data_IF_388922572627
#
_entry.id   IF_388922572627
#
_cell.length_a   1.000
_cell.length_b   1.000
_cell.length_c   1.000
_cell.angle_alpha   90.00
_cell.angle_beta   90.00
_cell.angle_gamma   90.00
#
_symmetry.space_group_name_H-M   'P 1'
#
loop_
_entity.id
_entity.type
_entity.pdbx_description
1 polymer ?
#
# COMPACT_ATOMS: atom_id res chain seq x y z
N UNK A 1 32.60 -9.39 9.28
CA UNK A 1 31.25 -9.60 8.50
C UNK A 1 32.00 -9.62 7.76
N UNK A 2 32.77 -10.60 6.86
CA UNK A 2 32.56 -10.19 5.19
C UNK A 2 31.32 -10.24 4.41
N UNK A 3 31.64 -9.51 2.74
CA UNK A 3 30.29 -10.33 1.93
C UNK A 3 31.30 -9.98 0.95
N UNK A 4 31.39 -11.35 0.27
CA UNK A 4 32.05 -11.67 -1.22
C UNK A 4 31.14 -10.79 -2.19
N UNK A 5 31.59 -10.69 -2.84
CA UNK A 5 30.92 -9.84 -4.28
C UNK A 5 31.07 -11.54 -5.12
N UNK A 6 29.85 -11.94 -6.06
CA UNK A 6 30.58 -12.71 -7.17
C UNK A 6 30.87 -12.28 -8.48
N UNK A 7 32.25 -12.17 -8.19
CA UNK A 7 32.91 -11.93 -10.11
C UNK A 7 32.60 -12.93 -10.54
N UNK A 8 31.72 -12.51 -12.00
CA UNK A 8 32.13 -13.55 -13.43
C UNK A 8 32.91 -12.33 -14.11
N UNK A 9 34.32 -13.15 -14.28
CA UNK A 9 35.84 -12.33 -15.51
C UNK A 9 34.98 -12.48 -16.51
N UNK A 10 34.83 -11.23 -17.31
CA UNK A 10 34.86 -11.37 -18.84
C UNK A 10 35.40 -9.84 -19.17
N UNK A 11 36.91 -9.71 -19.74
CA UNK A 11 37.41 -8.74 -20.03
C UNK A 11 36.73 -7.81 -21.54
N UNK A 12 36.95 -6.84 -21.19
CA UNK A 12 37.40 -5.31 -21.72
C UNK A 12 37.00 -4.66 -21.69
N UNK A 13 37.55 -3.61 -21.35
CA UNK A 13 38.14 -1.93 -21.82
C UNK A 13 37.06 -0.75 -21.31
N UNK A 14 37.33 -0.37 -20.07
CA UNK A 14 36.70 0.91 -19.46
C UNK A 14 36.70 2.05 -20.97
N UNK A 15 35.68 2.32 -21.36
CA UNK A 15 35.21 3.13 -22.16
C UNK A 15 34.27 4.54 -21.85
N UNK A 16 35.05 5.47 -21.77
CA UNK A 16 34.85 6.56 -21.05
C UNK A 16 33.57 7.04 -21.87
N UNK A 17 32.74 7.62 -20.99
CA UNK A 17 31.71 8.95 -21.97
C UNK A 17 30.89 8.72 -23.15
N UNK A 18 30.55 7.82 -24.03
CA UNK A 18 30.05 8.04 -25.07
C UNK A 18 28.81 7.09 -25.57
N UNK A 19 27.39 7.94 -25.56
CA UNK A 19 26.48 7.37 -25.71
C UNK A 19 26.40 6.18 -26.26
N UNK A 20 25.57 4.79 -26.45
CA UNK A 20 25.50 3.76 -27.09
C UNK A 20 24.98 3.78 -28.26
N UNK A 21 25.90 4.00 -29.26
CA UNK A 21 25.04 3.77 -31.02
C UNK A 21 23.66 2.86 -31.08
N UNK A 22 23.57 2.68 -32.03
CA UNK A 22 21.91 2.06 -32.26
C UNK A 22 22.34 0.72 -32.39
N UNK A 23 23.33 -0.28 -32.44
CA UNK A 23 23.43 -1.43 -31.73
C UNK A 23 23.01 -1.56 -30.21
N UNK A 24 22.85 -0.97 -29.24
CA UNK A 24 22.39 -1.10 -27.99
C UNK A 24 21.17 -1.67 -27.75
N UNK A 25 20.45 -0.31 -28.20
CA UNK A 25 18.60 -0.78 -28.18
C UNK A 25 18.00 -1.94 -28.54
N UNK A 26 18.78 -2.87 -29.46
CA UNK A 26 18.64 -4.40 -29.73
C UNK A 26 18.97 -5.54 -28.61
N UNK A 27 20.00 -4.95 -28.39
CA UNK A 27 20.70 -5.80 -27.22
C UNK A 27 19.82 -5.52 -25.72
N UNK A 28 19.71 -4.81 -25.37
CA UNK A 28 18.78 -4.43 -24.11
C UNK A 28 17.04 -5.02 -24.05
N UNK A 29 16.85 -5.61 -25.52
CA UNK A 29 14.84 -6.08 -25.50
C UNK A 29 15.58 -6.95 -24.22
N UNK A 30 16.38 -8.03 -24.14
CA UNK A 30 16.61 -9.49 -23.44
C UNK A 30 16.26 -8.40 -21.56
N UNK A 31 17.37 -7.41 -21.83
CA UNK A 31 17.42 -6.73 -20.53
C UNK A 31 15.91 -6.44 -19.73
N UNK A 32 14.95 -5.75 -20.63
CA UNK A 32 13.98 -4.89 -20.21
C UNK A 32 12.59 -5.99 -20.45
N UNK A 33 12.71 -7.45 -20.68
CA UNK A 33 12.04 -8.64 -20.78
C UNK A 33 12.13 -9.42 -19.44
N UNK A 34 13.68 -9.09 -18.95
CA UNK A 34 14.25 -9.46 -17.62
C UNK A 34 13.68 -8.54 -16.38
N UNK A 35 14.01 -7.63 -16.55
CA UNK A 35 13.50 -6.26 -15.74
C UNK A 35 12.11 -6.40 -15.50
N UNK A 36 11.79 -6.31 -16.23
CA UNK A 36 9.91 -6.87 -16.22
C UNK A 36 9.28 -8.10 -15.34
N UNK A 37 9.77 -8.66 -15.54
CA UNK A 37 10.03 -10.49 -15.10
C UNK A 37 10.16 -10.18 -13.59
N UNK A 38 11.61 -9.70 -13.12
CA UNK A 38 12.28 -9.38 -11.77
C UNK A 38 10.70 -8.02 -11.02
N UNK A 39 10.07 -7.81 -11.87
CA UNK A 39 9.71 -7.21 -11.21
C UNK A 39 8.11 -7.15 -11.31
N UNK A 40 8.02 -8.90 -11.24
CA UNK A 40 6.72 -9.50 -11.00
C UNK A 40 5.18 -9.48 -12.09
N UNK A 41 6.29 -8.67 -13.36
CA UNK A 41 5.05 -9.36 -14.83
C UNK A 41 5.04 -11.13 -14.95
N UNK A 42 3.96 -11.66 -15.30
CA UNK A 42 3.74 -12.89 -15.79
C UNK A 42 4.45 -13.35 -17.33
N UNK A 43 5.57 -14.43 -17.18
CA UNK A 43 6.08 -15.02 -17.91
C UNK A 43 5.42 -14.89 -19.46
N UNK A 44 3.88 -15.28 -19.40
CA UNK A 44 3.42 -15.46 -20.51
C UNK A 44 3.08 -14.04 -21.50
N UNK A 45 2.47 -13.51 -20.41
CA UNK A 45 2.13 -11.98 -20.68
C UNK A 45 3.28 -11.15 -21.15
N UNK A 46 4.62 -11.32 -20.80
CA UNK A 46 6.06 -10.88 -21.26
C UNK A 46 6.28 -11.50 -22.48
N UNK A 47 5.94 -12.95 -22.49
CA UNK A 47 5.87 -14.02 -24.05
C UNK A 47 5.36 -13.43 -24.79
N UNK A 48 3.85 -12.95 -24.88
CA UNK A 48 2.93 -12.29 -25.67
C UNK A 48 3.73 -11.03 -26.59
N UNK A 49 4.61 -10.04 -25.81
CA UNK A 49 5.70 -8.91 -25.99
C UNK A 49 6.86 -9.44 -26.50
N UNK A 50 7.32 -10.89 -26.35
CA UNK A 50 8.92 -10.59 -26.70
C UNK A 50 8.99 -11.50 -28.72
N UNK A 51 7.74 -11.32 -28.91
CA UNK A 51 7.38 -11.92 -30.81
C UNK A 51 6.91 -10.27 -31.31
N UNK A 52 7.96 -9.21 -30.92
CA UNK A 52 7.68 -8.24 -32.14
C UNK A 52 9.01 -8.02 -33.25
N UNK A 53 8.14 -8.62 -34.05
CA UNK A 53 8.28 -9.85 -35.17
C UNK A 53 7.35 -9.50 -36.89
N UNK A 54 7.01 -8.56 -36.84
CA UNK A 54 7.41 -7.56 -38.29
C UNK A 54 6.32 -7.72 -39.08
N UNK A 55 4.98 -8.52 -39.03
CA UNK A 55 4.22 -8.77 -40.16
C UNK A 55 2.70 -8.15 -39.67
N UNK A 56 2.10 -7.98 -38.05
CA UNK A 56 0.93 -7.28 -38.09
C UNK A 56 0.82 -6.71 -36.75
N UNK A 57 1.80 -5.41 -36.74
CA UNK A 57 2.09 -4.16 -35.53
C UNK A 57 0.54 -3.32 -35.47
N UNK A 58 0.35 -3.53 -36.48
CA UNK A 58 -0.78 -2.68 -36.68
C UNK A 58 -2.08 -2.88 -36.70
N UNK A 59 -2.30 -4.03 -36.27
CA UNK A 59 -3.95 -4.45 -36.38
C UNK A 59 -4.22 -5.59 -35.18
N UNK A 60 -3.14 -5.66 -34.21
CA UNK A 60 -3.39 -6.61 -32.92
C UNK A 60 -2.26 -6.27 -31.83
N UNK A 61 -1.41 -5.62 -32.06
CA UNK A 61 -0.48 -5.34 -30.87
C UNK A 61 -0.94 -3.80 -29.94
N UNK A 62 -1.38 -3.06 -30.85
CA UNK A 62 -2.71 -1.98 -29.97
C UNK A 62 -3.43 -2.49 -29.02
N UNK A 63 -4.22 -3.55 -29.40
CA UNK A 63 -5.20 -3.78 -28.51
C UNK A 63 -5.23 -4.58 -27.11
N UNK A 64 -3.40 -5.22 -27.11
CA UNK A 64 -3.14 -6.27 -26.05
C UNK A 64 -1.69 -5.89 -24.95
N UNK A 65 -1.33 -4.87 -25.40
CA UNK A 65 -0.68 -4.44 -24.46
C UNK A 65 -1.21 -4.49 -22.92
N UNK A 66 -0.98 -5.39 -22.50
CA UNK A 66 -1.50 -5.81 -21.08
C UNK A 66 -0.86 -4.49 -19.72
N UNK A 67 -1.71 -3.90 -19.35
CA UNK A 67 -1.89 -2.48 -18.74
C UNK A 67 -0.81 -2.77 -17.57
N UNK A 68 -0.78 -3.94 -16.79
CA UNK A 68 0.16 -4.79 -16.03
C UNK A 68 1.55 -4.98 -16.67
N UNK A 69 1.60 -4.96 -17.60
CA UNK A 69 3.15 -5.47 -18.37
C UNK A 69 3.28 -3.75 -18.96
N UNK A 70 3.16 -3.12 -19.15
CA UNK A 70 3.05 -1.53 -19.48
C UNK A 70 3.60 -0.67 -18.12
N UNK A 71 2.66 -1.10 -17.21
CA UNK A 71 2.68 -0.56 -16.09
C UNK A 71 4.46 -0.60 -15.02
N UNK A 72 4.80 -2.27 -15.10
CA UNK A 72 5.74 -2.68 -14.62
C UNK A 72 6.94 -2.35 -15.43
N UNK A 73 6.95 -2.32 -16.46
CA UNK A 73 7.83 -1.44 -17.89
C UNK A 73 8.34 -0.39 -17.89
N UNK A 74 7.03 0.52 -17.02
CA UNK A 74 7.40 2.11 -16.51
C UNK A 74 7.40 1.99 -15.27
N UNK A 75 8.41 1.03 -14.50
CA UNK A 75 8.70 0.96 -13.34
C UNK A 75 8.14 1.34 -11.95
N UNK A 76 6.26 0.73 -12.68
CA UNK A 76 5.41 0.80 -10.90
C UNK A 76 5.33 0.02 -10.47
N UNK A 77 5.43 -0.14 -9.24
CA UNK A 77 4.75 -1.47 -8.12
C UNK A 77 3.70 -1.51 -8.18
N UNK A 78 3.26 -2.94 -8.57
CA UNK A 78 2.19 -3.35 -8.39
C UNK A 78 1.39 -3.52 -7.36
N UNK A 79 1.41 -2.70 -6.10
CA UNK A 79 0.55 -2.45 -5.19
C UNK A 79 -0.93 -2.62 -5.68
N UNK A 80 -1.65 -3.75 -5.16
CA UNK A 80 -3.12 -4.05 -5.30
C UNK A 80 -3.52 -4.04 -6.81
N UNK A 81 -2.78 -4.02 -8.11
CA UNK A 81 -3.47 -3.86 -9.21
C UNK A 81 -3.82 -2.68 -10.10
N UNK A 82 -4.36 -1.97 -8.96
CA UNK A 82 -4.58 -0.26 -9.40
C UNK A 82 -3.16 0.21 -9.51
N UNK A 83 -2.76 1.15 -10.48
CA UNK A 83 -2.50 2.19 -10.89
C UNK A 83 -2.71 3.56 -10.50
N UNK A 84 -2.35 3.88 -9.01
CA UNK A 84 -2.21 5.18 -8.13
C UNK A 84 -1.55 6.06 -8.27
N UNK A 85 -1.60 7.35 -8.67
CA UNK A 85 -0.41 7.97 -8.24
C UNK A 85 -0.97 8.41 -7.91
N UNK A 86 -0.43 9.32 -6.41
CA UNK A 86 -1.05 10.21 -5.54
C UNK A 86 -1.17 11.73 -5.85
N UNK A 87 -0.55 11.83 -7.09
CA UNK A 87 -0.76 13.43 -7.37
C UNK A 87 -2.20 13.06 -8.88
N UNK A 88 -2.49 12.10 -9.21
CA UNK A 88 -3.83 11.79 -10.12
C UNK A 88 -5.00 12.81 -9.35
N UNK A 89 -4.92 12.08 -8.39
CA UNK A 89 -6.23 12.75 -7.32
C UNK A 89 -6.73 14.54 -7.05
N UNK A 90 -5.73 15.27 -7.59
CA UNK A 90 -5.83 16.66 -7.62
C UNK A 90 -5.87 17.33 -9.06
N UNK A 91 -7.44 17.54 -9.30
CA UNK A 91 -6.65 18.08 -10.62
C UNK A 91 -6.76 19.39 -10.73
N UNK A 92 -5.62 19.77 -11.83
CA UNK A 92 -5.46 21.60 -12.16
C UNK A 92 -6.71 22.11 -12.33
N UNK A 93 -7.05 23.62 -12.17
CA UNK A 93 -7.81 24.14 -12.12
C UNK A 93 -8.52 24.27 -13.60
N UNK A 94 -9.70 24.59 -13.93
CA UNK A 94 -9.88 24.71 -15.36
C UNK A 94 -9.32 26.02 -15.95
N UNK A 95 -9.04 27.04 -15.64
CA UNK A 95 -8.98 28.55 -16.13
C UNK A 95 -6.81 28.10 -16.22
N UNK A 96 -6.27 26.95 -15.31
CA UNK A 96 -5.33 27.04 -15.61
C UNK A 96 -4.62 26.42 -16.67
N UNK A 97 -5.71 24.72 -17.09
CA UNK A 97 -5.91 24.21 -18.07
C UNK A 97 -5.75 25.00 -19.49
N UNK A 98 -6.47 25.77 -19.73
CA UNK A 98 -6.38 26.36 -20.71
C UNK A 98 -5.52 27.35 -21.25
N UNK A 99 -4.47 27.56 -20.29
CA UNK A 99 -3.53 28.30 -20.76
C UNK A 99 -2.76 27.80 -21.38
N UNK A 100 -2.23 26.51 -21.01
CA UNK A 100 -1.81 24.76 -22.18
C UNK A 100 -2.55 25.05 -23.13
N UNK A 101 -1.80 24.50 -24.19
CA UNK A 101 -2.50 24.18 -25.72
C UNK A 101 -3.82 24.88 -26.09
N UNK A 102 -4.07 26.28 -25.47
CA UNK A 102 -5.44 27.17 -25.60
C UNK A 102 -6.36 26.50 -27.04
N UNK A 103 -5.61 26.57 -27.89
CA UNK A 103 -5.95 26.01 -29.59
C UNK A 103 -7.15 24.82 -29.34
N UNK A 104 -6.96 24.22 -28.23
CA UNK A 104 -7.92 22.72 -28.33
C UNK A 104 -9.38 23.35 -27.98
N UNK A 105 -9.24 24.66 -27.18
CA UNK A 105 -11.09 24.65 -27.37
C UNK A 105 -11.39 25.21 -28.44
N UNK A 106 -10.67 25.85 -29.54
CA UNK A 106 -11.13 25.86 -30.87
C UNK A 106 -11.68 25.02 -31.69
N UNK A 107 -11.44 23.68 -31.26
CA UNK A 107 -12.31 22.50 -32.00
C UNK A 107 -13.43 21.76 -31.48
N UNK A 108 -13.70 22.32 -30.39
CA UNK A 108 -15.47 22.23 -29.64
C UNK A 108 -16.26 22.80 -29.94
N UNK A 109 -17.43 22.91 -30.59
CA UNK A 109 -18.53 24.13 -31.13
C UNK A 109 -19.19 24.26 -29.68
N UNK A 110 -19.10 23.52 -28.63
CA UNK A 110 -19.89 24.16 -27.67
C UNK A 110 -18.77 24.39 -26.10
N UNK A 111 -19.09 24.98 -25.82
CA UNK A 111 -18.39 25.07 -24.29
C UNK A 111 -18.56 24.18 -23.52
N UNK A 112 -19.92 23.18 -23.60
CA UNK A 112 -20.05 21.63 -22.78
C UNK A 112 -19.37 20.68 -23.19
N UNK A 113 -19.14 20.45 -24.73
CA UNK A 113 -18.36 19.38 -25.06
C UNK A 113 -17.06 19.10 -24.57
N UNK A 114 -16.60 20.48 -24.35
CA UNK A 114 -15.07 20.79 -24.04
C UNK A 114 -14.78 19.92 -22.18
N UNK A 115 -15.96 20.71 -21.51
CA UNK A 115 -15.81 20.27 -20.27
C UNK A 115 -16.60 18.78 -20.15
N UNK A 116 -17.29 18.29 -20.83
CA UNK A 116 -17.49 16.66 -20.73
C UNK A 116 -16.37 15.97 -20.70
N UNK A 117 -15.66 16.35 -22.14
CA UNK A 117 -14.53 15.58 -22.50
C UNK A 117 -13.38 15.69 -21.28
N UNK A 118 -12.82 16.79 -20.55
CA UNK A 118 -12.28 17.27 -19.49
C UNK A 118 -12.30 16.40 -18.41
N UNK A 119 -13.94 16.39 -18.21
CA UNK A 119 -14.24 16.15 -16.89
C UNK A 119 -13.72 14.97 -16.89
N UNK A 120 -14.38 13.91 -18.01
CA UNK A 120 -13.93 12.48 -18.43
C UNK A 120 -12.69 12.02 -18.38
N UNK A 121 -11.56 12.88 -19.01
CA UNK A 121 -10.37 12.44 -19.15
C UNK A 121 -9.77 12.73 -17.66
N UNK A 122 -9.86 14.02 -17.26
CA UNK A 122 -9.22 14.51 -15.67
C UNK A 122 -9.45 13.49 -14.24
N UNK A 123 -11.06 12.89 -14.20
CA UNK A 123 -10.95 12.58 -13.23
C UNK A 123 -10.52 10.43 -13.44
N UNK A 124 -9.70 10.58 -13.56
CA UNK A 124 -9.30 9.32 -14.36
C UNK A 124 -10.31 8.09 -14.51
N UNK A 125 -11.68 8.10 -14.95
CA UNK A 125 -12.80 7.01 -14.53
C UNK A 125 -12.66 6.06 -14.95
N UNK A 126 -12.21 4.67 -14.09
CA UNK A 126 -11.98 3.34 -14.77
C UNK A 126 -12.61 2.98 -15.62
N UNK A 127 -11.81 2.57 -16.50
CA UNK A 127 -12.03 2.69 -18.48
C UNK A 127 -13.17 1.49 -18.23
N UNK A 128 -13.14 0.71 -17.43
CA UNK A 128 -14.46 -0.77 -16.87
C UNK A 128 -15.42 0.03 -16.38
N UNK A 129 -15.76 1.25 -15.96
CA UNK A 129 -17.10 1.56 -14.77
C UNK A 129 -17.35 2.89 -16.13
N UNK A 130 -19.05 2.48 -16.63
CA UNK A 130 -19.82 3.30 -17.41
C UNK A 130 -19.11 3.79 -18.56
N UNK A 131 -18.17 3.77 -19.15
CA UNK A 131 -18.22 4.16 -20.97
C UNK A 131 -19.06 3.35 -21.36
N UNK A 132 -20.26 4.46 -21.66
CA UNK A 132 -21.43 3.92 -22.25
C UNK A 132 -20.68 2.71 -23.64
N UNK A 133 -20.95 1.26 -23.54
CA UNK A 133 -20.77 0.52 -24.11
C UNK A 133 -20.78 0.07 -25.70
N UNK A 134 -19.76 1.11 -26.07
CA UNK A 134 -19.80 1.10 -27.52
C UNK A 134 -21.13 1.83 -28.15
N UNK A 135 -21.26 3.35 -27.45
CA UNK A 135 -21.28 4.33 -28.27
C UNK A 135 -19.65 4.94 -28.25
N UNK A 136 -19.75 3.86 -29.31
CA UNK A 136 -18.33 4.57 -30.29
C UNK A 136 -19.38 5.26 -31.39
N UNK A 137 -18.73 6.79 -31.00
CA UNK A 137 -19.44 7.89 -31.65
C UNK A 137 -19.04 7.52 -32.98
N UNK A 138 -20.18 7.05 -33.68
CA UNK A 138 -20.14 6.18 -35.10
C UNK A 138 -20.09 7.35 -35.72
N UNK A 139 -18.23 8.30 -35.85
CA UNK A 139 -18.35 9.35 -36.62
C UNK A 139 -17.82 8.11 -37.76
N UNK A 140 -18.89 8.55 -38.57
CA UNK A 140 -18.65 8.00 -40.02
C UNK A 140 -17.56 8.80 -40.99
N UNK A 141 -17.07 9.69 -39.73
CA UNK A 141 -15.66 10.49 -40.21
C UNK A 141 -14.60 9.60 -39.56
N UNK A 142 -13.58 8.56 -40.07
CA UNK A 142 -12.38 8.46 -39.50
C UNK A 142 -11.81 9.69 -39.05
N UNK A 143 -11.82 10.96 -39.87
CA UNK A 143 -10.96 11.88 -39.70
C UNK A 143 -11.20 12.70 -38.58
N UNK A 144 -12.52 12.54 -38.48
CA UNK A 144 -13.21 13.50 -36.58
C UNK A 144 -12.68 12.64 -35.80
N UNK A 145 -12.70 11.32 -35.85
CA UNK A 145 -12.17 10.01 -34.81
C UNK A 145 -10.64 10.27 -34.31
N UNK A 146 -9.97 9.89 -35.32
CA UNK A 146 -8.08 10.49 -35.24
C UNK A 146 -8.19 12.10 -34.51
N UNK A 147 -8.82 12.33 -34.91
CA UNK A 147 -8.63 14.42 -34.60
C UNK A 147 -8.94 13.92 -32.55
N UNK A 148 -10.33 13.76 -32.68
CA UNK A 148 -10.66 13.51 -31.67
C UNK A 148 -9.89 12.79 -30.42
N UNK A 149 -9.13 11.77 -30.36
CA UNK A 149 -8.24 11.17 -29.85
C UNK A 149 -6.98 11.64 -29.47
N UNK A 150 -6.32 12.54 -30.90
CA UNK A 150 -5.19 13.39 -30.50
C UNK A 150 -5.67 14.56 -29.37
N UNK A 151 -7.29 15.25 -30.01
CA UNK A 151 -7.45 16.23 -28.60
C UNK A 151 -7.61 16.00 -27.59
N UNK A 152 -8.08 14.53 -27.11
CA UNK A 152 -8.23 13.80 -25.98
C UNK A 152 -6.68 13.43 -24.91
N UNK A 153 -5.64 12.83 -26.14
CA UNK A 153 -4.25 13.00 -25.13
C UNK A 153 -3.91 13.86 -25.41
N UNK A 154 -3.93 15.18 -25.85
CA UNK A 154 -3.18 16.69 -25.15
C UNK A 154 -4.13 17.06 -24.20
N UNK A 155 -5.64 16.66 -23.67
CA UNK A 155 -6.31 16.86 -22.78
C UNK A 155 -5.76 16.48 -21.62
N UNK A 156 -5.43 15.48 -21.79
CA UNK A 156 -4.31 14.48 -20.53
C UNK A 156 -2.92 14.70 -20.76
N UNK A 157 -2.33 15.19 -21.53
CA UNK A 157 -0.59 16.06 -21.02
C UNK A 157 -0.84 16.61 -20.33
N UNK A 158 -1.97 17.81 -20.72
CA UNK A 158 -2.16 19.19 -19.96
C UNK A 158 -2.31 18.78 -18.77
N UNK A 159 -2.76 18.09 -17.96
CA UNK A 159 -2.98 17.34 -16.63
C UNK A 159 -1.42 17.06 -16.14
N UNK A 160 -1.12 16.29 -16.64
CA UNK A 160 0.21 15.59 -16.44
C UNK A 160 1.16 16.67 -16.22
N UNK A 161 1.51 17.71 -17.32
CA UNK A 161 2.61 18.74 -17.65
C UNK A 161 2.36 19.81 -15.99
N UNK A 162 0.32 20.03 -15.94
CA UNK A 162 0.62 21.09 -14.90
C UNK A 162 1.32 20.39 -13.35
N UNK A 163 0.81 18.80 -12.98
CA UNK A 163 1.05 18.10 -12.09
C UNK A 163 2.84 17.90 -12.03
N UNK A 164 3.34 17.72 -12.78
CA UNK A 164 4.65 16.79 -12.85
C UNK A 164 5.66 18.79 -12.68
N UNK A 165 5.20 19.81 -13.80
CA UNK A 165 5.43 20.81 -13.44
C UNK A 165 5.35 21.31 -11.89
N UNK A 166 4.44 21.16 -11.20
CA UNK A 166 4.45 21.60 -9.62
C UNK A 166 5.58 20.99 -8.86
N UNK A 167 5.28 19.44 -9.00
CA UNK A 167 6.12 18.40 -8.48
C UNK A 167 8.08 19.05 -8.51
N UNK A 168 7.98 19.12 -9.91
CA UNK A 168 8.98 19.39 -10.29
C UNK A 168 10.09 21.39 -9.74
N UNK A 169 8.84 21.65 -9.30
CA UNK A 169 9.19 22.93 -8.84
C UNK A 169 9.86 22.96 -7.24
N UNK A 170 9.05 22.17 -7.26
CA UNK A 170 9.55 21.32 -5.57
C UNK A 170 10.42 21.33 -5.60
N UNK A 171 11.25 20.15 -5.81
CA UNK A 171 12.36 19.72 -6.49
C UNK A 171 13.39 20.92 -6.58
N UNK A 172 13.34 21.96 -6.90
CA UNK A 172 14.13 23.07 -7.33
C UNK A 172 15.56 23.48 -6.60
N UNK A 173 14.79 23.10 -5.03
CA UNK A 173 15.89 22.73 -3.74
C UNK A 173 17.39 22.19 -3.87
N UNK A 174 17.10 20.89 -5.03
CA UNK A 174 17.53 20.20 -5.26
C UNK A 174 18.62 19.96 -6.75
N UNK A 175 17.84 20.48 -7.70
CA UNK A 175 18.43 20.66 -8.83
C UNK A 175 18.25 22.15 -9.53
N UNK A 176 19.17 22.66 -10.91
CA UNK A 176 18.93 24.03 -11.13
C UNK A 176 17.38 23.98 -12.04
N UNK A 177 16.51 23.63 -11.48
CA UNK A 177 15.22 23.32 -12.67
C UNK A 177 14.82 24.82 -13.07
N UNK A 178 15.41 25.89 -12.19
CA UNK A 178 15.14 27.89 -12.48
C UNK A 178 15.71 27.81 -13.85
N UNK A 179 16.46 27.22 -14.41
CA UNK A 179 16.63 27.51 -15.57
C UNK A 179 16.11 26.53 -16.56
N UNK A 180 15.05 25.45 -16.71
CA UNK A 180 14.15 25.02 -17.44
C UNK A 180 13.56 25.73 -18.39
N UNK A 181 14.08 26.25 -19.79
CA UNK A 181 13.22 26.37 -20.64
C UNK A 181 11.68 27.05 -20.38
N UNK A 182 10.69 25.71 -19.94
CA UNK A 182 9.68 25.58 -19.95
C UNK A 182 8.82 26.55 -18.65
N UNK A 183 9.47 26.52 -17.54
CA UNK A 183 9.19 27.33 -16.48
C UNK A 183 9.49 29.13 -17.15
N UNK A 184 10.26 29.07 -17.91
CA UNK A 184 10.18 30.96 -18.60
C UNK A 184 8.93 31.44 -19.21
N UNK A 185 7.83 30.31 -19.11
CA UNK A 185 6.59 30.93 -20.09
C UNK A 185 5.78 31.32 -18.92
N UNK A 186 4.70 32.16 -19.04
CA UNK A 186 4.04 32.89 -18.46
C UNK A 186 3.17 32.09 -17.11
N UNK A 187 2.15 30.79 -17.77
CA UNK A 187 1.62 30.30 -17.54
C UNK A 187 1.81 29.45 -15.45
N UNK A 188 3.35 29.09 -15.36
CA UNK A 188 4.39 28.62 -14.59
C UNK A 188 4.38 29.92 -14.00
N UNK A 189 4.63 31.04 -14.12
CA UNK A 189 4.39 32.37 -13.15
C UNK A 189 3.37 32.93 -12.64
N UNK A 190 2.45 32.71 -12.95
CA UNK A 190 1.19 32.97 -12.94
C UNK A 190 0.61 32.45 -11.28
N UNK A 191 -0.20 33.85 -10.97
CA UNK A 191 -1.20 33.31 -9.23
C UNK A 191 -1.77 32.04 -9.16
N UNK A 192 -2.93 31.38 -10.33
CA UNK A 192 -3.08 30.56 -10.51
C UNK A 192 -2.26 29.36 -10.59
N UNK A 193 -1.17 29.26 -11.41
CA UNK A 193 -0.39 27.86 -10.72
C UNK A 193 0.30 28.16 -9.72
N UNK A 194 0.44 28.62 -9.44
CA UNK A 194 1.41 28.79 -7.82
C UNK A 194 0.18 28.55 -6.48
N UNK A 195 -1.10 28.59 -6.92
CA UNK A 195 -2.37 28.59 -5.54
C UNK A 195 -2.00 27.04 -5.85
N UNK A 196 -2.08 26.46 -7.23
CA UNK A 196 -2.18 25.03 -7.46
C UNK A 196 -1.12 24.17 -7.18
N UNK A 197 0.25 24.52 -7.53
CA UNK A 197 1.15 23.88 -6.36
C UNK A 197 1.01 23.75 -5.21
N UNK A 198 0.84 25.12 -4.32
CA UNK A 198 0.58 25.36 -3.14
C UNK A 198 -0.82 24.16 -2.36
N UNK A 199 -1.72 23.91 -3.08
CA UNK A 199 -2.58 22.77 -2.67
C UNK A 199 -2.26 21.54 -2.92
N UNK A 200 -1.43 21.32 -4.22
CA UNK A 200 -0.76 19.68 -4.01
C UNK A 200 -0.13 19.85 -3.17
N UNK A 201 0.73 20.43 -3.07
CA UNK A 201 1.54 20.28 -2.18
C UNK A 201 1.44 19.76 -0.60
N UNK A 202 0.12 20.81 -0.23
CA UNK A 202 -0.11 20.84 1.06
C UNK A 202 -1.05 18.97 0.90
N UNK A 203 -1.32 18.20 -0.50
CA UNK A 203 -2.24 17.70 -0.41
C UNK A 203 -1.09 16.16 -0.40
N UNK A 204 0.15 16.42 -0.91
CA UNK A 204 1.25 15.66 -0.72
C UNK A 204 1.57 15.15 0.84
N UNK A 205 1.68 16.68 1.70
CA UNK A 205 1.99 16.50 2.77
C UNK A 205 1.26 15.87 4.07
N UNK A 206 -0.15 15.79 3.25
CA UNK A 206 -1.55 15.25 4.05
C UNK A 206 -1.43 13.40 4.16
N UNK A 207 -0.88 13.53 2.61
CA UNK A 207 -0.67 11.80 2.42
C UNK A 207 0.14 11.14 2.80
N UNK A 208 1.44 12.03 3.22
CA UNK A 208 2.45 11.67 3.83
C UNK A 208 2.41 11.66 5.35
N UNK A 209 1.77 12.61 6.20
CA UNK A 209 1.42 12.39 7.44
C UNK A 209 0.67 11.23 7.55
N UNK A 210 -0.07 10.65 7.34
CA UNK A 210 -1.40 10.04 7.33
C UNK A 210 -0.81 8.64 7.06
N UNK A 211 -0.11 8.61 5.90
CA UNK A 211 1.03 7.23 5.97
C UNK A 211 2.01 7.31 7.15
N UNK A 212 2.84 7.55 7.17
CA UNK A 212 4.09 7.95 8.09
C UNK A 212 3.10 8.10 9.91
N UNK A 213 1.88 8.67 10.08
CA UNK A 213 1.27 8.25 11.36
C UNK A 213 0.90 6.66 11.63
N UNK A 214 -0.01 6.24 10.20
CA UNK A 214 -0.40 5.04 10.59
C UNK A 214 0.82 3.79 11.13
N UNK A 215 1.91 4.20 9.86
CA UNK A 215 2.63 3.27 10.54
C UNK A 215 3.63 3.13 11.60
N UNK A 216 3.69 4.32 12.02
CA UNK A 216 4.45 4.39 13.26
C UNK A 216 3.35 4.06 14.51
N UNK A 217 1.70 4.55 14.55
CA UNK A 217 1.02 3.38 15.36
C UNK A 217 1.33 2.44 15.05
N UNK A 218 0.84 1.19 13.67
CA UNK A 218 1.33 0.15 13.96
C UNK A 218 2.38 -0.47 15.02
N UNK A 219 3.62 0.21 14.06
CA UNK A 219 5.08 -0.06 14.87
C UNK A 219 4.58 -0.11 16.01
N UNK A 220 4.39 0.87 17.01
CA UNK A 220 4.22 0.86 18.25
C UNK A 220 3.54 -0.06 19.19
N UNK A 221 2.23 -0.56 17.84
CA UNK A 221 1.68 -1.44 18.55
C UNK A 221 1.82 -3.14 18.65
N UNK A 222 2.96 -3.05 17.47
CA UNK A 222 3.66 -4.99 17.21
C UNK A 222 4.57 -4.57 18.53
N UNK A 223 5.39 -3.55 18.59
CA UNK A 223 6.32 -3.35 19.77
C UNK A 223 5.71 -3.55 21.39
N UNK A 224 4.29 -3.46 21.22
CA UNK A 224 3.62 -3.66 23.04
C UNK A 224 3.51 -4.82 22.75
N UNK A 225 2.73 -5.18 21.62
CA UNK A 225 2.33 -7.28 21.60
C UNK A 225 3.66 -7.71 21.25
N UNK A 226 4.33 -7.70 21.50
CA UNK A 226 5.75 -8.23 21.49
C UNK A 226 6.49 -8.40 22.61
N UNK A 227 6.42 -7.16 23.44
CA UNK A 227 6.81 -6.45 24.91
C UNK A 227 6.06 -7.66 25.63
N UNK A 228 4.40 -8.03 25.47
CA UNK A 228 3.35 -8.63 25.48
C UNK A 228 3.46 -10.12 25.35
N UNK A 229 4.35 -10.56 24.49
CA UNK A 229 3.90 -11.93 24.07
C UNK A 229 4.96 -12.32 24.30
N UNK A 230 6.33 -12.44 25.24
CA UNK A 230 7.38 -12.60 25.79
C UNK A 230 7.43 -14.71 25.85
N UNK A 231 6.71 -14.71 25.42
CA UNK A 231 6.36 -16.60 26.12
C UNK A 231 5.65 -17.82 24.83
N UNK A 232 5.55 -16.90 23.88
CA UNK A 232 5.19 -18.15 22.91
C UNK A 232 4.85 -17.84 21.80
N UNK A 233 6.01 -18.08 20.60
CA UNK A 233 6.14 -17.45 19.38
C UNK A 233 5.35 -17.97 17.77
N UNK A 234 4.49 -18.13 18.36
CA UNK A 234 3.85 -18.55 17.09
C UNK A 234 2.15 -17.67 17.00
N UNK A 235 2.30 -16.57 18.58
CA UNK A 235 0.96 -15.57 18.22
C UNK A 235 1.36 -14.36 18.22
N UNK A 236 2.99 -14.47 17.85
CA UNK A 236 3.05 -12.98 17.24
C UNK A 236 3.09 -12.96 15.49
N UNK A 237 3.11 -13.95 14.80
CA UNK A 237 3.25 -14.23 13.67
C UNK A 237 1.26 -13.76 13.42
N UNK A 238 1.05 -14.42 13.92
CA UNK A 238 -0.93 -14.24 13.40
C UNK A 238 -1.20 -13.13 14.04
N UNK A 239 -0.84 -11.94 14.94
CA UNK A 239 -0.85 -10.59 15.17
C UNK A 239 -0.41 -10.26 13.85
N UNK A 240 1.00 -10.36 13.69
CA UNK A 240 1.51 -9.70 12.32
C UNK A 240 0.62 -9.71 11.09
N UNK A 241 0.04 -10.73 10.59
CA UNK A 241 -0.66 -11.14 9.57
C UNK A 241 -1.80 -10.46 9.79
N UNK A 242 -3.03 -9.98 10.95
CA UNK A 242 -4.40 -9.79 10.82
C UNK A 242 -3.86 -7.78 11.11
N UNK A 243 -2.31 -7.38 11.69
CA UNK A 243 -2.18 -5.81 11.33
C UNK A 243 -1.68 -5.53 9.81
N UNK A 244 -1.38 -7.09 9.28
CA UNK A 244 -0.87 -6.42 7.71
C UNK A 244 -2.40 -6.41 6.97
N UNK A 245 -3.34 -7.13 7.33
CA UNK A 245 -4.81 -7.53 6.61
C UNK A 245 -5.52 -5.88 6.78
N UNK A 246 -5.06 -5.36 8.38
CA UNK A 246 -5.75 -4.14 8.74
C UNK A 246 -5.27 -2.86 7.95
N UNK A 247 -3.81 -3.29 7.79
CA UNK A 247 -3.46 -2.43 7.06
C UNK A 247 -4.09 -2.33 5.96
N UNK A 248 -4.23 -3.46 5.05
CA UNK A 248 -4.70 -3.58 3.70
C UNK A 248 -6.21 -2.79 3.41
N UNK A 249 -6.88 -2.82 4.52
CA UNK A 249 -8.28 -2.61 4.67
C UNK A 249 -8.24 -0.84 4.77
N UNK A 250 -7.61 -0.33 5.48
CA UNK A 250 -7.59 1.50 6.36
C UNK A 250 -7.02 2.10 4.92
N UNK A 251 -6.10 0.82 4.16
CA UNK A 251 -5.57 1.45 2.69
C UNK A 251 -6.77 1.42 1.64
N UNK A 252 -7.35 0.49 1.44
CA UNK A 252 -9.09 0.27 0.97
C UNK A 252 -9.93 1.18 0.93
N UNK A 253 -10.30 1.39 2.18
CA UNK A 253 -11.08 2.66 3.06
C UNK A 253 -10.73 3.97 2.48
N UNK A 254 -9.87 4.03 3.03
CA UNK A 254 -8.74 5.44 2.03
C UNK A 254 -9.15 5.76 0.77
N UNK A 255 -9.26 4.41 -0.20
CA UNK A 255 -9.46 4.91 -1.72
C UNK A 255 -11.11 4.96 -1.89
N UNK A 256 -11.67 4.24 -1.25
CA UNK A 256 -13.04 4.19 -1.62
C UNK A 256 -13.48 6.28 -0.84
N UNK A 257 -12.89 6.60 0.14
CA UNK A 257 -12.62 7.92 1.06
C UNK A 257 -12.68 8.70 -0.19
N UNK A 258 -11.51 8.37 -1.09
CA UNK A 258 -10.99 9.89 -1.82
C UNK A 258 -11.43 9.74 -3.28
N UNK A 259 -12.05 8.39 -3.52
CA UNK A 259 -13.94 8.14 -4.61
C UNK A 259 -14.59 8.80 -4.16
N UNK A 260 -15.21 8.68 -3.28
CA UNK A 260 -16.22 9.32 -2.50
C UNK A 260 -16.45 11.31 -2.63
N UNK A 261 -15.11 11.29 -2.21
CA UNK A 261 -14.49 13.13 -2.27
C UNK A 261 -14.64 13.42 -3.83
N UNK A 262 -13.81 12.78 -4.65
CA UNK A 262 -14.04 13.02 -6.24
C UNK A 262 -15.38 13.48 -6.68
N UNK A 263 -16.23 12.28 -6.57
CA UNK A 263 -17.59 12.41 -6.94
C UNK A 263 -18.42 13.66 -5.99
N UNK A 264 -18.55 14.08 -5.34
CA UNK A 264 -19.29 15.00 -4.42
C UNK A 264 -18.56 16.60 -4.67
N UNK A 265 -18.11 16.98 -5.34
CA UNK A 265 -17.77 18.72 -5.85
C UNK A 265 -18.61 19.52 -6.37
N UNK A 266 -19.29 19.83 -4.88
CA UNK A 266 -20.68 20.69 -5.11
C UNK A 266 -21.13 20.79 -3.67
N UNK A 267 -19.62 21.28 -2.43
CA UNK A 267 -20.04 22.02 -1.18
C UNK A 267 -19.43 21.48 -0.07
N UNK A 268 -18.71 22.49 0.36
CA UNK A 268 -18.18 22.48 1.78
C UNK A 268 -18.88 21.80 3.20
N UNK A 269 -20.01 21.80 2.80
CA UNK A 269 -20.83 20.63 3.78
C UNK A 269 -20.43 19.28 3.79
N UNK A 270 -20.23 18.75 2.51
CA UNK A 270 -19.69 17.26 2.67
C UNK A 270 -18.13 16.98 3.38
N UNK A 271 -17.51 18.17 3.35
CA UNK A 271 -16.21 17.87 4.14
C UNK A 271 -16.32 17.83 5.23
N UNK A 272 -17.55 17.99 6.36
CA UNK A 272 -18.06 17.77 7.83
C UNK A 272 -18.88 16.55 7.85
N UNK A 273 -19.38 15.75 6.70
CA UNK A 273 -19.65 14.51 6.69
C UNK A 273 -18.87 13.39 6.36
N UNK A 274 -18.35 13.34 5.42
CA UNK A 274 -16.73 13.07 5.00
C UNK A 274 -15.43 12.77 6.31
N UNK A 275 -15.48 13.82 6.88
CA UNK A 275 -14.76 13.71 8.49
C UNK A 275 -15.34 12.97 9.45
N UNK A 276 -16.94 13.31 9.50
CA UNK A 276 -17.66 12.43 10.62
C UNK A 276 -17.52 10.80 9.97
N UNK A 277 -17.58 10.24 8.82
CA UNK A 277 -17.04 9.32 8.58
C UNK A 277 -16.42 8.83 8.66
N UNK A 278 -15.24 9.35 8.64
CA UNK A 278 -13.67 8.71 9.09
C UNK A 278 -13.71 8.86 10.40
N UNK A 279 -14.22 9.70 10.94
CA UNK A 279 -14.19 9.71 12.41
C UNK A 279 -14.68 8.47 13.07
N UNK A 280 -16.00 8.33 12.50
CA UNK A 280 -16.66 7.12 12.67
C UNK A 280 -15.67 5.99 12.71
N UNK A 281 -15.49 5.94 11.52
CA UNK A 281 -15.12 4.39 11.24
C UNK A 281 -13.56 4.18 12.24
N UNK A 282 -12.34 5.05 12.54
CA UNK A 282 -11.56 5.39 13.11
C UNK A 282 -11.82 4.67 14.85
N UNK A 283 -13.47 5.61 15.19
CA UNK A 283 -13.49 5.18 16.67
C UNK A 283 -14.16 4.01 16.39
N UNK A 284 -14.68 3.07 15.36
CA UNK A 284 -14.82 1.55 15.43
C UNK A 284 -13.83 0.80 15.62
N UNK A 285 -12.58 0.96 15.05
CA UNK A 285 -11.39 0.68 14.80
C UNK A 285 -11.31 0.25 16.19
N UNK A 286 -10.96 1.72 17.15
CA UNK A 286 -10.48 1.98 18.40
C UNK A 286 -11.59 1.27 19.23
N UNK A 287 -12.45 1.11 18.73
CA UNK A 287 -13.62 0.15 19.95
C UNK A 287 -12.98 -1.31 19.65
N UNK A 288 -12.94 -1.58 18.51
CA UNK A 288 -12.43 -3.17 18.01
C UNK A 288 -10.96 -3.39 18.79
N UNK A 289 -10.07 -2.53 18.75
CA UNK A 289 -8.34 -2.98 19.34
C UNK A 289 -9.16 -2.93 21.28
N UNK A 290 -9.79 -2.16 21.48
CA UNK A 290 -9.96 -2.13 22.86
C UNK A 290 -10.68 -3.02 23.82
N UNK A 291 -11.78 -3.88 22.85
CA UNK A 291 -12.75 -5.10 22.88
C UNK A 291 -11.25 -5.88 23.19
N UNK A 292 -10.65 -6.39 22.12
CA UNK A 292 -9.49 -7.31 21.98
C UNK A 292 -8.96 -7.27 23.08
N UNK A 293 -8.52 -6.17 23.29
CA UNK A 293 -7.32 -5.81 24.75
C UNK A 293 -8.27 -6.42 26.22
N UNK A 294 -9.69 -6.11 26.19
CA UNK A 294 -10.25 -6.33 27.46
C UNK A 294 -10.72 -8.26 27.41
N UNK A 295 -10.87 -8.84 25.52
CA UNK A 295 -10.82 -10.12 26.12
C UNK A 295 -9.39 -10.77 26.18
N UNK A 296 -8.74 -9.80 25.63
CA UNK A 296 -7.13 -10.72 26.25
C UNK A 296 -6.78 -10.24 27.65
N UNK A 297 -7.60 -9.44 28.27
CA UNK A 297 -7.03 -9.02 29.60
C UNK A 297 -7.99 -10.11 30.50
N UNK A 298 -9.04 -10.28 29.98
CA UNK A 298 -9.58 -11.50 30.66
C UNK A 298 -9.50 -12.45 31.33
N UNK A 299 -8.76 -13.19 29.56
CA UNK A 299 -8.26 -14.21 29.55
C UNK A 299 -7.17 -14.97 30.36
N UNK A 300 -6.34 -13.82 30.83
CA UNK A 300 -4.88 -13.71 31.20
C UNK A 300 -5.49 -13.63 32.70
N UNK A 301 -6.64 -13.29 32.95
CA UNK A 301 -7.21 -13.37 34.37
C UNK A 301 -7.79 -14.96 34.72
N UNK A 302 -8.98 -15.63 33.93
CA UNK A 302 -9.11 -16.98 34.11
C UNK A 302 -7.92 -18.07 33.73
N UNK A 303 -6.57 -17.30 33.37
CA UNK A 303 -5.10 -18.25 33.36
C UNK A 303 -4.79 -18.35 34.52
N UNK A 304 -4.67 -17.10 34.92
CA UNK A 304 -3.83 -17.07 36.67
C UNK A 304 -4.52 -17.62 38.00
N UNK A 305 -6.13 -17.58 37.62
CA UNK A 305 -7.02 -18.48 38.50
C UNK A 305 -6.82 -19.96 38.30
N UNK A 306 -6.46 -20.22 37.47
CA UNK A 306 -6.29 -21.91 37.06
C UNK A 306 -5.13 -22.11 37.90
N UNK A 307 -4.19 -21.48 37.30
CA UNK A 307 -2.89 -21.78 37.84
C UNK A 307 -2.77 -21.91 39.45
N UNK A 308 -3.45 -20.58 40.05
CA UNK A 308 -3.56 -20.48 41.45
C UNK A 308 -4.60 -22.09 42.40
N UNK A 309 -5.39 -22.19 41.16
CA UNK A 309 -6.74 -23.34 41.85
C UNK A 309 -5.25 -24.62 41.84
N UNK A 310 -4.89 -24.87 40.61
CA UNK A 310 -3.25 -26.44 40.48
C UNK A 310 -2.41 -26.16 41.54
N UNK A 311 -1.81 -24.64 41.97
CA UNK A 311 -1.19 -24.44 43.44
C UNK A 311 -1.78 -25.47 44.59
N UNK A 312 -3.16 -24.47 44.62
CA UNK A 312 -4.12 -25.31 45.75
C UNK A 312 -3.86 -26.68 46.06
N UNK A 313 -4.39 -27.60 44.95
CA UNK A 313 -4.30 -28.93 44.23
C UNK A 313 -3.28 -29.44 44.94
N UNK A 314 -2.16 -29.16 44.71
CA UNK A 314 -0.66 -29.40 44.90
C UNK A 314 -0.30 -29.34 46.57
N UNK A 315 -0.63 -28.34 46.75
CA UNK A 315 -0.25 -27.91 48.76
C UNK A 315 -1.32 -28.88 49.02
N UNK A 316 -2.69 -28.99 48.73
CA UNK A 316 -3.24 -30.43 49.74
C UNK A 316 -3.13 -31.92 49.06
N UNK A 317 -2.35 -32.35 48.29
CA UNK A 317 -2.24 -33.33 48.22
C UNK A 317 -0.49 -34.04 48.65
N UNK A 318 0.26 -32.42 48.82
CA UNK A 318 1.15 -32.70 49.64
C UNK A 318 0.80 -32.97 51.29
N UNK A 319 -0.43 -32.38 51.72
CA UNK A 319 -0.95 -32.53 53.03
C UNK A 319 -1.46 -33.70 53.23
N UNK A 320 -2.13 -33.68 52.53
CA UNK A 320 -2.53 -35.98 52.65
C UNK A 320 -0.95 -36.87 52.30
N UNK A 321 0.01 -36.73 51.43
CA UNK A 321 1.00 -37.77 51.69
C UNK A 321 1.82 -36.97 53.21
N UNK A 322 1.96 -35.83 53.71
CA UNK A 322 2.73 -35.92 54.82
C UNK A 322 1.56 -36.31 55.87
N UNK A 323 0.50 -36.29 55.57
CA UNK A 323 -0.56 -36.72 57.26
C UNK A 323 -0.58 -39.19 56.81
N UNK A 324 -0.14 -39.34 56.37
CA UNK A 324 0.13 -40.49 55.72
C UNK A 324 1.49 -41.25 56.10
N UNK A 325 2.30 -40.13 55.69
CA UNK A 325 3.91 -40.84 56.51
C UNK A 325 3.49 -40.27 58.27
N UNK A 326 2.78 -39.64 58.63
CA UNK A 326 2.89 -39.31 60.01
C UNK A 326 2.13 -40.48 60.55
N UNK A 327 0.95 -40.98 59.91
CA UNK A 327 0.40 -42.53 59.86
C UNK A 327 1.30 -43.54 60.43
N UNK A 328 2.09 -43.60 59.40
CA UNK A 328 2.77 -44.85 59.22
C UNK A 328 3.93 -44.94 60.43
N UNK A 329 4.37 -43.45 60.48
CA UNK A 329 5.21 -43.38 61.47
C UNK A 329 4.58 -43.85 63.02
N UNK A 330 3.36 -43.18 63.20
CA UNK A 330 3.22 -43.88 64.59
C UNK A 330 3.15 -45.32 64.57
N UNK A 331 2.21 -46.04 63.24
CA UNK A 331 2.01 -47.27 63.50
C UNK A 331 3.49 -47.77 63.90
N UNK A 332 4.41 -47.84 63.10
CA UNK A 332 6.12 -48.54 63.39
C UNK A 332 5.93 -48.24 64.69
N UNK A 333 5.72 -46.84 65.40
CA UNK A 333 6.44 -46.95 66.82
C UNK A 333 5.25 -47.36 67.65
N UNK A 334 4.33 -47.56 67.50
CA UNK A 334 3.26 -48.68 68.10
C UNK A 334 3.85 -50.14 68.04
N UNK A 335 3.93 -51.10 67.09
CA UNK A 335 4.67 -51.94 66.58
C UNK A 335 5.87 -52.21 67.89
N UNK A 336 7.15 -51.33 67.90
CA UNK A 336 8.03 -51.58 68.64
C UNK A 336 8.13 -51.70 70.00
N UNK A 337 7.03 -50.47 70.32
CA UNK A 337 6.70 -50.20 71.87
C UNK A 337 5.99 -51.61 72.33
N UNK A 338 5.45 -52.62 71.30
CA UNK A 338 4.42 -53.87 72.02
C UNK A 338 6.20 -54.92 71.92
N UNK A 339 6.85 -55.03 70.74
CA UNK A 339 8.46 -55.79 71.00
C UNK A 339 8.65 -55.41 72.02
N UNK A 340 8.85 -54.49 72.56
CA UNK A 340 10.40 -54.00 74.02
C UNK A 340 9.34 -54.07 75.18
N UNK A 341 7.60 -54.13 75.05
CA UNK A 341 6.84 -55.07 76.21
C UNK A 341 6.90 -56.61 76.07
N UNK A 342 7.00 -57.62 74.63
CA UNK A 342 7.72 -58.66 74.98
C UNK A 342 8.77 -59.50 75.60
N UNK A 343 9.51 -58.42 75.05
CA UNK A 343 11.18 -58.91 75.69
C UNK A 343 10.96 -58.72 77.11
N UNK A 344 10.61 -57.98 77.71
CA UNK A 344 10.42 -57.80 79.36
C UNK A 344 9.70 -58.48 80.16
N UNK A 345 8.95 -59.43 79.19
CA UNK A 345 8.12 -60.76 79.54
C UNK A 345 8.66 -62.02 79.58
N UNK A 346 9.51 -62.01 78.72
CA UNK A 346 10.27 -63.05 78.72
C UNK A 346 11.92 -63.14 79.74
N UNK A 347 12.11 -62.26 80.36
CA UNK A 347 12.98 -62.19 81.45
C UNK A 347 12.60 -62.41 82.86
N UNK A 348 11.55 -62.26 83.23
CA UNK A 348 10.69 -63.10 84.32
C UNK A 348 10.29 -63.67 84.83
#
# INVERSE_FOLDING_TARGET
MQFSPLLCPGKGTAISGHEYSWQGTHRFRGTGARHTQEAGADPESIAQHRNWSTVRLTTHCLDSISPRVALRMAGFKMDNERLWLPRNTYIPPVELQRQIFPFIEEYFDSHLDWLALVNNIMLDREEHTDRPPNDRMVLDDDEKYCLMIFLSHLVHLKKVILQDAAALMELQGQFDYGLHHIFGDPVFKGALFSNYRAELHQLGDISNKIDTGIIKLLKQNIEQQNRASSTTKSSSEEALREVIDLHGELRDFRYELLSEFDRNQGGHVLNLQLMKKVLVHLQVAINDAELVQQQQHTHNQQRLQLMHQQQLRQIRLQCMQDQQMDEQQNEQHDEQRDEQHNEHQDEQ
#
